data_IF_474550424986
#
_entry.id   IF_474550424986
#
_cell.length_a   1.000
_cell.length_b   1.000
_cell.length_c   1.000
_cell.angle_alpha   90.00
_cell.angle_beta   90.00
_cell.angle_gamma   90.00
#
_symmetry.space_group_name_H-M   'P 1'
#
loop_
_entity.id
_entity.type
_entity.pdbx_description
1 polymer ?
#
# COMPACT_ATOMS: atom_id res chain seq x y z
N UNK A 1 -1.85 9.26 18.78
CA UNK A 1 -1.14 7.66 17.68
C UNK A 1 -2.03 7.91 16.18
N UNK A 2 -3.33 7.73 16.56
CA UNK A 2 -3.93 7.81 15.38
C UNK A 2 -3.83 8.29 13.80
N UNK A 3 -3.48 9.73 14.15
CA UNK A 3 -2.79 10.80 12.95
C UNK A 3 -1.51 10.21 12.13
N UNK A 4 -0.83 9.74 13.01
CA UNK A 4 0.28 9.18 12.63
C UNK A 4 0.33 7.76 11.99
N UNK A 5 -0.34 7.30 12.67
CA UNK A 5 -0.64 5.61 11.65
C UNK A 5 -1.42 6.18 10.48
N UNK A 6 -1.90 6.90 10.01
CA UNK A 6 -3.31 7.27 9.47
C UNK A 6 -2.01 7.62 8.32
N UNK A 7 -1.69 8.65 8.68
CA UNK A 7 -0.79 9.05 7.62
C UNK A 7 0.48 8.12 6.82
N UNK A 8 1.02 7.10 7.93
CA UNK A 8 1.87 6.22 7.77
C UNK A 8 1.34 4.94 6.62
N UNK A 9 0.01 4.80 6.78
CA UNK A 9 -1.02 4.06 5.80
C UNK A 9 -0.92 4.19 5.00
N UNK A 10 -1.54 6.11 4.64
CA UNK A 10 -1.65 6.43 3.49
C UNK A 10 -0.49 6.80 2.59
N UNK A 11 1.15 7.13 3.26
CA UNK A 11 2.33 6.73 2.93
C UNK A 11 2.34 5.17 2.17
N UNK A 12 2.08 4.26 2.52
CA UNK A 12 2.22 2.94 2.13
C UNK A 12 1.26 2.86 0.79
N UNK A 13 0.25 3.10 1.13
CA UNK A 13 -1.00 3.18 -0.11
C UNK A 13 -0.52 3.83 -1.52
N UNK A 14 -0.20 4.94 -1.06
CA UNK A 14 0.14 6.40 -2.36
C UNK A 14 1.62 5.41 -2.73
N UNK A 15 2.67 4.94 -2.40
CA UNK A 15 3.71 4.58 -3.15
C UNK A 15 3.37 3.33 -3.40
N UNK A 16 2.61 2.18 -2.58
CA UNK A 16 2.52 1.27 -3.57
C UNK A 16 1.29 1.60 -4.55
N UNK A 17 1.05 2.10 -4.88
CA UNK A 17 -0.19 2.08 -5.90
C UNK A 17 0.26 2.58 -7.06
N UNK A 18 1.49 3.86 -6.74
CA UNK A 18 2.04 4.57 -7.84
C UNK A 18 3.20 3.40 -8.28
N UNK A 19 3.87 2.77 -6.94
CA UNK A 19 4.79 1.80 -7.77
C UNK A 19 4.61 0.72 -8.78
N UNK A 20 3.27 0.28 -8.62
CA UNK A 20 2.96 -0.89 -8.70
C UNK A 20 2.04 -0.18 -9.87
N UNK A 21 1.55 0.70 -10.28
CA UNK A 21 1.25 1.67 -12.08
C UNK A 21 2.63 1.68 -12.79
N UNK A 22 3.48 2.27 -11.92
CA UNK A 22 4.58 2.08 -12.93
C UNK A 22 5.06 0.67 -13.28
N UNK A 23 5.07 -0.25 -12.36
CA UNK A 23 5.44 -1.49 -12.91
C UNK A 23 5.13 -1.92 -13.86
N UNK A 24 3.61 -2.38 -13.75
CA UNK A 24 2.30 -2.73 -14.91
C UNK A 24 2.33 -1.77 -16.22
N UNK A 25 2.76 -0.50 -16.24
CA UNK A 25 2.51 -0.13 -17.79
C UNK A 25 3.92 0.08 -17.89
N UNK A 26 5.38 0.03 -17.69
CA UNK A 26 6.52 0.42 -17.74
C UNK A 26 7.53 -1.08 -18.08
N UNK A 27 6.98 -1.80 -17.24
CA UNK A 27 8.34 -4.01 -17.49
C UNK A 27 7.29 -4.58 -18.00
N UNK A 28 8.05 -5.34 -19.08
CA UNK A 28 7.18 -6.19 -19.48
C UNK A 28 7.23 -7.18 -18.37
N UNK A 29 5.55 -8.01 -18.98
CA UNK A 29 5.26 -9.28 -18.36
C UNK A 29 6.04 -10.02 -18.28
N UNK A 30 6.35 -10.66 -16.78
CA UNK A 30 7.08 -11.91 -16.72
C UNK A 30 8.24 -11.56 -16.42
N UNK A 31 8.89 -10.38 -17.03
CA UNK A 31 10.44 -10.20 -16.59
C UNK A 31 10.86 -10.50 -14.67
N UNK A 32 12.26 -10.78 -14.64
CA UNK A 32 12.41 -10.74 -12.85
C UNK A 32 11.83 -9.47 -12.34
N UNK A 33 12.26 -8.28 -12.67
CA UNK A 33 11.99 -7.13 -12.60
C UNK A 33 10.53 -6.80 -11.84
N UNK A 34 9.76 -7.12 -13.23
CA UNK A 34 8.24 -6.85 -13.05
C UNK A 34 7.44 -7.72 -11.87
N UNK A 35 8.10 -9.00 -11.93
CA UNK A 35 7.67 -9.94 -10.48
C UNK A 35 8.17 -9.15 -9.42
N UNK A 36 9.30 -8.90 -9.10
CA UNK A 36 9.44 -7.99 -8.01
C UNK A 36 9.10 -6.80 -7.60
N UNK A 37 8.59 -6.18 -8.75
CA UNK A 37 7.81 -4.68 -8.53
C UNK A 37 6.67 -4.98 -7.85
N UNK A 38 5.87 -6.03 -8.35
CA UNK A 38 4.61 -6.04 -7.91
C UNK A 38 4.51 -7.15 -6.50
N UNK A 39 5.51 -7.84 -6.19
CA UNK A 39 5.60 -8.20 -4.78
C UNK A 39 5.80 -7.00 -3.79
N UNK A 40 7.18 -6.49 -4.22
CA UNK A 40 7.10 -5.00 -3.18
C UNK A 40 6.04 -4.01 -3.00
N UNK A 41 5.60 -3.69 -4.24
CA UNK A 41 4.81 -2.58 -4.39
C UNK A 41 3.26 -3.06 -3.96
N UNK A 42 2.76 -4.29 -4.21
CA UNK A 42 1.60 -4.88 -3.65
C UNK A 42 1.76 -5.30 -2.26
N UNK A 43 2.97 -5.64 -1.48
CA UNK A 43 3.10 -5.89 0.04
C UNK A 43 3.14 -3.74 0.45
N UNK A 44 3.30 -3.21 -0.46
CA UNK A 44 3.02 -1.67 0.63
C UNK A 44 1.61 -1.24 0.36
N UNK A 45 0.75 -1.62 -0.69
CA UNK A 45 -0.68 -1.77 -1.05
C UNK A 45 -1.37 -2.24 0.11
N UNK A 46 -0.84 -3.85 0.24
CA UNK A 46 -1.46 -4.61 1.63
C UNK A 46 -1.41 -4.20 2.52
N UNK A 47 -0.56 -3.78 3.69
CA UNK A 47 -0.10 -2.61 4.24
C UNK A 47 -0.69 -1.68 4.85
N UNK A 48 -0.51 -0.99 3.69
CA UNK A 48 -1.48 0.33 4.06
C UNK A 48 -2.82 0.63 4.27
N UNK A 49 -3.53 -0.80 3.08
CA UNK A 49 -5.20 -0.71 3.21
C UNK A 49 -5.40 -1.51 4.92
N UNK A 50 -4.56 -2.61 5.19
CA UNK A 50 -4.43 -2.81 6.46
C UNK A 50 -4.45 -2.15 8.04
N UNK A 51 -3.31 -1.04 8.03
CA UNK A 51 -3.02 -0.07 8.62
C UNK A 51 -4.68 0.49 8.81
N UNK A 52 -5.15 1.09 7.08
CA UNK A 52 -6.08 2.00 7.47
C UNK A 52 -7.60 1.58 7.81
N UNK A 53 -7.61 -0.18 7.58
CA UNK A 53 -9.25 -0.76 8.09
C UNK A 53 -8.61 -0.60 9.11
N UNK A 54 -8.17 -1.19 10.08
CA UNK A 54 -7.84 -1.50 11.41
C UNK A 54 -8.03 0.07 12.45
N UNK A 55 -7.62 0.97 11.53
CA UNK A 55 -7.78 2.24 12.00
C UNK A 55 -9.47 2.55 12.05
N UNK A 56 -10.27 2.25 11.30
CA UNK A 56 -11.43 2.25 10.54
C UNK A 56 -12.31 1.77 11.92
N UNK A 57 -11.60 0.56 12.03
CA UNK A 57 -12.99 -0.27 13.01
C UNK A 57 -12.34 0.05 14.38
N UNK A 58 -11.32 0.24 14.52
CA UNK A 58 -10.74 0.73 15.72
C UNK A 58 -11.61 2.23 16.27
N UNK A 59 -11.19 3.19 15.27
CA UNK A 59 -12.10 4.58 15.96
C UNK A 59 -13.06 4.91 16.16
N UNK A 60 -13.81 3.74 14.82
CA UNK A 60 -15.61 3.47 14.91
C UNK A 60 -16.43 3.01 16.69
N UNK A 61 -14.88 2.46 16.73
CA UNK A 61 -15.79 2.09 18.35
C UNK A 61 -14.88 2.83 19.96
N UNK A 62 -14.71 3.81 19.79
CA UNK A 62 -14.03 4.77 20.48
C UNK A 62 -14.84 5.97 20.60
N UNK A 63 -15.79 6.54 19.46
CA UNK A 63 -16.44 7.64 19.26
C UNK A 63 -17.77 6.62 20.12
#
# INVERSE_FOLDING_TARGET
MFIFFMILGLIFLISGGIGLFYTNVNIEVWATLWVFGNLTFGTFVVFGAAILVFLAFFNAEFD
#
